data_IF_314651756752
#
_entry.id   IF_314651756752
#
_cell.length_a   1.000
_cell.length_b   1.000
_cell.length_c   1.000
_cell.angle_alpha   90.00
_cell.angle_beta   90.00
_cell.angle_gamma   90.00
#
_symmetry.space_group_name_H-M   'P 1'
#
loop_
_entity.id
_entity.type
_entity.pdbx_description
1 polymer ?
#
# COMPACT_ATOMS: atom_id res chain seq x y z
N UNK A 1 -22.88 26.92 -2.14
CA UNK A 1 -23.04 26.52 -3.64
C UNK A 1 -21.88 25.55 -3.64
N UNK A 2 -22.31 24.38 -3.53
CA UNK A 2 -21.32 23.20 -3.44
C UNK A 2 -20.99 23.03 -4.87
N UNK A 3 -19.53 23.04 -5.09
CA UNK A 3 -19.12 22.27 -6.32
C UNK A 3 -18.88 20.48 -6.41
N UNK A 4 -19.65 19.82 -7.08
CA UNK A 4 -20.05 18.38 -6.76
C UNK A 4 -18.80 18.03 -8.28
N UNK A 5 -17.53 17.71 -8.09
CA UNK A 5 -16.85 16.90 -9.01
C UNK A 5 -15.57 16.84 -8.82
N UNK A 6 -15.10 15.62 -8.27
CA UNK A 6 -13.85 15.17 -7.70
C UNK A 6 -13.77 14.24 -8.00
N UNK A 7 -14.45 13.56 -9.06
CA UNK A 7 -14.22 11.88 -9.37
C UNK A 7 -13.56 11.73 -10.38
N UNK A 8 -12.13 11.55 -9.96
CA UNK A 8 -11.45 11.40 -10.91
C UNK A 8 -11.84 9.86 -11.86
N UNK A 9 -12.00 9.93 -13.52
CA UNK A 9 -12.51 9.08 -13.94
C UNK A 9 -11.88 7.55 -13.66
N UNK A 10 -12.52 6.51 -13.27
CA UNK A 10 -12.14 5.39 -13.10
C UNK A 10 -12.12 4.82 -14.89
N UNK A 11 -10.82 4.93 -15.57
CA UNK A 11 -10.51 4.03 -16.86
C UNK A 11 -10.26 2.58 -16.14
N UNK A 12 -11.86 1.97 -16.80
CA UNK A 12 -11.84 0.67 -17.41
C UNK A 12 -10.60 0.20 -17.91
N UNK A 13 -9.90 -0.71 -18.58
CA UNK A 13 -8.91 -1.22 -18.83
C UNK A 13 -9.65 -1.36 -20.29
N UNK A 14 -10.12 -1.27 -21.21
CA UNK A 14 -10.31 -1.44 -22.39
C UNK A 14 -9.65 -3.08 -22.79
N UNK A 15 -11.15 -3.68 -22.69
CA UNK A 15 -10.99 -5.43 -23.41
C UNK A 15 -10.15 -5.88 -24.39
N UNK A 16 -8.73 -5.09 -24.86
CA UNK A 16 -7.98 -5.58 -26.30
C UNK A 16 -8.22 -7.05 -26.15
N UNK A 17 -8.37 -7.92 -26.82
CA UNK A 17 -8.21 -9.74 -26.91
C UNK A 17 -6.92 -10.06 -26.09
N UNK A 18 -7.39 -10.98 -25.20
CA UNK A 18 -6.24 -11.81 -24.18
C UNK A 18 -5.31 -12.51 -25.41
N UNK A 19 -4.58 -12.17 -25.92
CA UNK A 19 -3.32 -13.05 -25.91
C UNK A 19 -2.53 -13.24 -25.11
N UNK A 20 -2.51 -14.33 -24.55
CA UNK A 20 -2.04 -14.73 -23.70
C UNK A 20 -0.12 -14.74 -24.34
N UNK A 21 0.28 -13.39 -23.79
CA UNK A 21 1.92 -13.18 -23.77
C UNK A 21 2.65 -14.27 -23.14
N UNK A 22 3.32 -14.99 -23.94
CA UNK A 22 4.05 -16.46 -23.55
C UNK A 22 5.30 -15.62 -22.52
N UNK A 23 6.01 -15.48 -21.36
CA UNK A 23 6.68 -14.64 -20.28
C UNK A 23 7.19 -15.87 -19.60
N UNK A 24 7.06 -16.80 -20.23
CA UNK A 24 8.46 -17.90 -19.65
C UNK A 24 9.93 -17.36 -19.96
N UNK A 25 10.10 -16.71 -21.35
CA UNK A 25 11.57 -16.20 -21.55
C UNK A 25 12.08 -15.14 -20.41
N UNK A 26 11.19 -14.92 -19.65
CA UNK A 26 10.98 -13.72 -18.72
C UNK A 26 12.09 -14.37 -17.48
N UNK A 27 11.64 -15.10 -16.92
CA UNK A 27 11.94 -15.86 -15.46
C UNK A 27 11.61 -14.86 -14.43
N UNK A 28 10.47 -14.59 -14.68
CA UNK A 28 10.05 -13.62 -13.50
C UNK A 28 9.51 -14.17 -12.25
N UNK A 29 9.16 -15.65 -12.21
CA UNK A 29 9.40 -16.30 -10.67
C UNK A 29 10.48 -16.10 -10.27
N UNK A 30 11.60 -16.85 -10.64
CA UNK A 30 12.68 -17.31 -10.46
C UNK A 30 13.29 -15.31 -9.68
N UNK A 31 13.01 -14.43 -10.45
CA UNK A 31 13.59 -13.30 -9.89
C UNK A 31 12.93 -12.55 -8.66
N UNK A 32 11.52 -12.53 -9.13
CA UNK A 32 10.70 -12.50 -7.68
C UNK A 32 11.13 -13.75 -6.48
N UNK A 33 11.10 -14.72 -6.27
CA UNK A 33 11.84 -15.81 -5.86
C UNK A 33 13.21 -15.06 -5.12
N UNK A 34 13.96 -14.05 -5.74
CA UNK A 34 15.35 -14.02 -5.11
C UNK A 34 15.22 -13.00 -4.72
N UNK A 35 13.99 -12.07 -4.29
CA UNK A 35 13.96 -10.91 -3.48
C UNK A 35 13.33 -10.82 -1.90
N UNK A 36 13.95 -11.56 -1.30
CA UNK A 36 14.18 -12.62 0.33
C UNK A 36 13.77 -11.23 0.96
N UNK A 37 14.47 -10.26 0.58
CA UNK A 37 14.54 -9.11 1.76
C UNK A 37 12.84 -7.80 1.61
N UNK A 38 12.05 -8.19 0.69
CA UNK A 38 10.96 -7.25 0.75
C UNK A 38 10.12 -8.01 0.98
N UNK A 39 8.75 -7.32 1.37
CA UNK A 39 7.64 -8.37 1.69
C UNK A 39 7.03 -8.56 0.53
N UNK A 40 5.99 -9.12 0.93
CA UNK A 40 5.00 -10.77 -0.32
C UNK A 40 4.27 -8.73 -0.90
N UNK A 41 3.98 -7.79 -0.57
CA UNK A 41 2.96 -6.87 -1.33
C UNK A 41 3.59 -6.27 -2.23
N UNK A 42 5.36 -6.31 -1.98
CA UNK A 42 5.70 -5.13 -2.71
C UNK A 42 6.74 -6.58 -4.22
N UNK A 43 6.74 -7.27 -4.04
CA UNK A 43 6.97 -8.63 -4.45
C UNK A 43 5.74 -8.40 -5.42
N UNK A 44 4.87 -8.87 -5.14
CA UNK A 44 3.80 -8.76 -6.05
C UNK A 44 3.25 -7.90 -6.66
N UNK A 45 3.77 -6.54 -6.36
CA UNK A 45 3.33 -5.04 -6.93
C UNK A 45 4.92 -4.86 -8.04
N UNK A 46 6.06 -5.81 -8.00
CA UNK A 46 7.04 -5.90 -9.08
C UNK A 46 6.75 -6.62 -9.64
N UNK A 47 5.74 -7.75 -9.57
CA UNK A 47 6.12 -9.02 -10.25
C UNK A 47 4.65 -8.41 -11.69
N UNK A 48 3.59 -7.71 -10.92
CA UNK A 48 2.53 -7.00 -11.61
C UNK A 48 3.54 -5.83 -12.60
N UNK A 49 4.40 -5.21 -12.16
CA UNK A 49 4.87 -4.27 -12.86
C UNK A 49 5.57 -5.04 -13.95
N UNK A 50 6.52 -5.70 -13.96
CA UNK A 50 7.04 -6.58 -15.00
C UNK A 50 6.66 -6.89 -15.79
N UNK A 51 5.34 -8.20 -15.76
CA UNK A 51 4.76 -8.57 -16.56
C UNK A 51 3.84 -7.15 -17.70
N UNK A 52 3.09 -6.30 -16.74
CA UNK A 52 2.83 -5.06 -17.77
C UNK A 52 3.65 -4.26 -18.84
N UNK A 53 5.18 -4.21 -18.34
CA UNK A 53 6.18 -3.76 -18.85
C UNK A 53 6.39 -5.21 -20.44
N UNK A 54 6.41 -6.56 -20.03
CA UNK A 54 6.60 -7.24 -21.05
C UNK A 54 5.66 -7.55 -21.95
N UNK A 55 4.56 -7.82 -21.44
CA UNK A 55 3.38 -7.41 -22.35
C UNK A 55 3.31 -6.22 -23.17
N UNK A 56 3.88 -4.98 -23.10
CA UNK A 56 3.49 -3.79 -23.76
C UNK A 56 4.76 -4.07 -24.68
N UNK A 57 6.21 -4.78 -24.44
CA UNK A 57 7.15 -4.47 -25.15
C UNK A 57 6.50 -5.39 -26.36
N UNK A 58 6.02 -6.74 -25.87
CA UNK A 58 5.41 -7.95 -26.80
C UNK A 58 4.83 -7.12 -28.12
N UNK A 59 3.98 -6.29 -27.91
CA UNK A 59 3.08 -5.30 -28.93
C UNK A 59 4.19 -4.62 -30.32
N UNK A 60 5.69 -4.54 -29.83
CA UNK A 60 6.70 -4.06 -30.58
C UNK A 60 7.70 -5.30 -31.21
N UNK A 61 7.27 -6.66 -30.70
CA UNK A 61 7.57 -8.05 -30.99
C UNK A 61 9.06 -7.96 -30.38
N UNK A 62 9.02 -7.65 -29.04
CA UNK A 62 9.89 -7.72 -28.34
C UNK A 62 9.55 -8.91 -27.09
N UNK A 63 10.19 -9.97 -27.34
CA UNK A 63 9.73 -11.54 -26.61
C UNK A 63 10.55 -11.67 -25.65
N UNK A 64 11.74 -11.18 -25.19
CA UNK A 64 12.70 -11.35 -24.40
C UNK A 64 12.82 -10.79 -23.68
N UNK A 65 14.23 -10.66 -22.54
CA UNK A 65 14.62 -9.65 -22.20
C UNK A 65 15.95 -9.27 -22.81
N UNK A 66 15.98 -10.46 -23.96
CA UNK A 66 17.85 -10.02 -24.54
C UNK A 66 16.99 -8.80 -25.38
N UNK A 67 16.26 -8.72 -25.99
CA UNK A 67 15.64 -7.97 -26.80
C UNK A 67 15.55 -6.39 -26.40
N UNK A 68 15.43 -6.10 -25.25
CA UNK A 68 15.17 -4.72 -24.71
C UNK A 68 16.12 -4.28 -24.84
N UNK A 69 15.93 -3.21 -25.37
CA UNK A 69 16.70 -1.83 -25.59
C UNK A 69 16.57 -0.88 -24.63
N UNK A 70 17.55 0.14 -24.30
CA UNK A 70 17.01 1.34 -24.15
C UNK A 70 16.50 2.17 -23.97
N UNK A 71 15.93 2.41 -25.93
CA UNK A 71 15.38 2.86 -26.67
C UNK A 71 13.49 1.94 -26.25
N UNK A 72 13.50 1.09 -26.01
CA UNK A 72 12.05 0.27 -25.57
C UNK A 72 12.02 0.91 -24.29
N UNK A 73 12.97 0.86 -23.26
CA UNK A 73 12.48 1.35 -21.88
C UNK A 73 12.08 2.93 -21.94
N UNK A 74 12.50 3.78 -22.97
CA UNK A 74 12.69 5.26 -22.72
C UNK A 74 10.91 5.31 -23.07
N UNK A 75 10.79 4.45 -24.13
CA UNK A 75 8.98 4.79 -25.23
C UNK A 75 8.26 4.32 -23.95
N UNK A 76 8.59 2.90 -23.05
CA UNK A 76 7.38 2.54 -21.97
C UNK A 76 7.80 3.51 -21.26
N UNK A 77 8.29 4.33 -20.37
CA UNK A 77 8.55 5.29 -19.27
C UNK A 77 7.62 6.82 -20.23
N UNK A 78 7.88 7.40 -21.47
CA UNK A 78 6.80 8.24 -22.12
C UNK A 78 5.37 7.45 -22.42
N UNK A 79 5.23 6.51 -22.17
CA UNK A 79 4.10 6.05 -22.71
C UNK A 79 3.46 6.02 -21.20
N UNK A 80 3.96 5.72 -20.32
CA UNK A 80 2.88 5.81 -18.82
C UNK A 80 2.80 7.56 -18.54
N UNK A 81 3.61 8.31 -18.92
CA UNK A 81 3.97 9.70 -19.07
C UNK A 81 2.40 10.72 -19.75
N UNK A 82 2.34 10.16 -20.83
CA UNK A 82 1.14 10.07 -21.84
C UNK A 82 -0.09 9.42 -21.03
N UNK A 83 -0.04 8.44 -20.84
CA UNK A 83 -1.10 7.54 -19.90
C UNK A 83 -1.87 8.52 -18.53
N UNK A 84 -1.21 9.04 -18.89
CA UNK A 84 -1.01 10.30 -17.09
C UNK A 84 -0.79 9.43 -16.19
N UNK A 85 -0.14 8.07 -15.61
CA UNK A 85 0.14 7.46 -14.48
C UNK A 85 0.99 8.41 -13.50
N UNK A 86 0.49 8.43 -12.65
CA UNK A 86 0.93 9.27 -11.05
C UNK A 86 2.25 9.01 -10.88
N UNK A 87 2.89 9.95 -11.00
CA UNK A 87 4.71 10.33 -10.89
C UNK A 87 5.29 8.84 -9.92
N UNK A 88 4.43 8.85 -8.71
CA UNK A 88 5.09 7.86 -7.91
C UNK A 88 4.69 6.18 -8.43
N UNK A 89 3.67 5.87 -9.40
CA UNK A 89 3.32 4.75 -10.00
C UNK A 89 4.68 4.32 -10.49
N UNK A 90 4.98 5.42 -11.98
CA UNK A 90 5.67 5.26 -13.06
C UNK A 90 7.34 5.61 -12.16
N UNK A 91 8.01 6.39 -11.05
CA UNK A 91 9.05 5.80 -10.20
C UNK A 91 8.66 4.52 -9.57
N UNK A 92 7.87 3.87 -9.68
CA UNK A 92 8.23 2.64 -8.82
C UNK A 92 8.21 1.59 -9.74
N UNK A 93 6.90 1.33 -11.11
CA UNK A 93 7.26 0.77 -12.64
C UNK A 93 9.00 0.71 -12.82
N UNK A 94 9.51 1.76 -12.74
CA UNK A 94 11.37 2.17 -12.72
C UNK A 94 11.93 1.61 -11.92
N UNK A 95 12.01 1.38 -10.94
CA UNK A 95 12.28 0.80 -10.06
C UNK A 95 12.53 -0.67 -10.02
N UNK A 96 11.52 -1.41 -10.17
CA UNK A 96 10.81 -2.27 -10.56
C UNK A 96 12.09 -3.03 -12.09
N UNK A 97 12.06 -2.55 -12.93
CA UNK A 97 12.53 -2.86 -14.22
C UNK A 97 13.98 -2.59 -13.85
N UNK A 98 14.54 -1.66 -13.15
CA UNK A 98 15.95 -1.24 -12.95
C UNK A 98 16.45 -2.38 -11.85
N UNK A 99 15.76 -3.24 -10.86
CA UNK A 99 15.78 -4.14 -9.77
C UNK A 99 16.60 -5.55 -11.35
N UNK A 100 15.20 -5.79 -12.05
CA UNK A 100 15.04 -6.70 -12.61
C UNK A 100 15.84 -7.08 -13.43
N UNK A 101 16.80 -5.44 -14.19
CA UNK A 101 17.47 -5.89 -15.03
C UNK A 101 19.18 -6.05 -14.91
N UNK A 102 19.16 -5.31 -13.38
CA UNK A 102 20.54 -5.65 -12.76
C UNK A 102 20.51 -6.85 -12.30
N UNK A 103 19.28 -8.16 -12.02
CA UNK A 103 19.68 -8.81 -11.43
C UNK A 103 19.50 -9.89 -12.87
N UNK A 104 19.31 -10.15 -13.96
CA UNK A 104 19.47 -10.33 -15.01
C UNK A 104 21.17 -10.48 -15.73
N UNK A 105 21.85 -9.24 -15.79
CA UNK A 105 22.94 -9.23 -15.68
C UNK A 105 23.92 -9.34 -14.45
N UNK A 106 23.65 -9.76 -13.45
CA UNK A 106 24.17 -10.29 -12.06
C UNK A 106 24.17 -11.71 -12.15
N UNK A 107 23.43 -12.49 -12.50
CA UNK A 107 22.81 -13.67 -13.32
C UNK A 107 23.22 -14.09 -14.80
N UNK A 108 24.13 -13.35 -15.20
CA UNK A 108 24.43 -13.54 -17.14
C UNK A 108 23.75 -13.81 -17.84
N UNK A 109 22.21 -13.36 -17.79
CA UNK A 109 20.80 -13.54 -18.69
C UNK A 109 21.48 -12.57 -19.43
N UNK A 110 21.71 -11.11 -19.04
CA UNK A 110 22.13 -10.13 -20.18
C UNK A 110 23.88 -9.90 -20.00
N UNK A 111 24.23 -9.33 -21.09
CA UNK A 111 25.88 -8.72 -20.85
C UNK A 111 25.29 -7.21 -20.79
N UNK A 112 24.42 -6.66 -20.68
CA UNK A 112 24.39 -5.13 -20.32
C UNK A 112 23.10 -4.64 -19.93
N UNK A 113 22.91 -3.76 -19.04
CA UNK A 113 21.78 -3.14 -18.38
C UNK A 113 20.76 -2.36 -19.28
N UNK A 114 19.78 -2.13 -19.90
CA UNK A 114 19.31 -1.50 -20.70
C UNK A 114 18.50 -0.22 -19.80
N UNK A 115 18.23 -0.46 -18.85
CA UNK A 115 18.10 0.78 -17.72
C UNK A 115 19.18 1.54 -17.48
N UNK A 116 20.49 1.32 -17.84
CA UNK A 116 21.64 2.36 -17.63
C UNK A 116 21.60 3.78 -18.27
N UNK A 117 21.54 4.30 -16.97
CA UNK A 117 21.23 6.01 -18.03
C UNK A 117 19.95 6.64 -18.10
N UNK A 118 19.23 5.26 -17.99
CA UNK A 118 17.55 6.11 -17.58
C UNK A 118 16.87 6.43 -16.47
N UNK A 119 16.85 8.20 -16.86
CA UNK A 119 16.50 8.73 -15.73
C UNK A 119 14.63 8.73 -15.21
N UNK A 120 14.14 8.67 -14.45
CA UNK A 120 12.58 8.22 -14.35
C UNK A 120 12.70 9.43 -13.21
N UNK A 121 12.19 10.95 -13.89
CA UNK A 121 11.99 11.57 -12.64
C UNK A 121 10.55 11.34 -11.45
N UNK A 122 11.14 11.12 -9.91
CA UNK A 122 10.19 10.53 -8.91
C UNK A 122 9.42 11.90 -8.91
N UNK A 123 9.17 13.10 -9.59
CA UNK A 123 8.92 14.43 -9.20
C UNK A 123 9.26 14.66 -7.75
N UNK A 124 8.86 16.25 -7.65
CA UNK A 124 8.73 16.58 -6.19
C UNK A 124 7.84 15.59 -5.37
N UNK A 125 8.73 15.37 -4.31
CA UNK A 125 7.53 14.89 -3.10
C UNK A 125 7.25 16.24 -2.28
N UNK A 126 5.57 15.98 -2.30
CA UNK A 126 4.96 16.63 -1.67
C UNK A 126 4.90 16.77 -0.58
N UNK A 127 5.83 17.61 0.26
CA UNK A 127 5.75 17.55 2.02
C UNK A 127 4.20 16.81 2.54
N UNK A 128 4.03 16.02 2.89
CA UNK A 128 2.65 15.44 3.79
C UNK A 128 2.01 17.20 4.26
N UNK A 129 0.39 17.20 3.78
CA UNK A 129 -0.04 18.36 4.41
C UNK A 129 -0.60 18.24 6.10
N UNK A 130 0.31 18.64 6.92
CA UNK A 130 0.13 18.38 8.12
C UNK A 130 -1.23 19.54 8.76
N UNK A 131 -1.86 18.65 9.13
CA UNK A 131 -3.16 19.12 9.85
C UNK A 131 -2.61 20.26 10.79
N UNK A 132 -3.84 21.62 10.79
CA UNK A 132 -3.29 22.55 11.87
C UNK A 132 -4.15 21.97 12.92
N UNK A 133 -3.96 22.68 14.39
CA UNK A 133 -5.04 22.50 15.29
C UNK A 133 -6.52 22.40 15.33
N UNK A 134 -7.27 22.73 14.69
CA UNK A 134 -7.79 23.24 14.95
C UNK A 134 -9.00 22.02 13.85
N UNK A 135 -8.17 21.59 12.78
CA UNK A 135 -8.29 20.34 11.80
C UNK A 135 -8.66 19.35 12.54
N UNK A 136 -7.29 18.89 12.95
CA UNK A 136 -7.03 17.94 14.02
C UNK A 136 -7.87 17.71 15.12
N UNK A 137 -8.49 18.72 16.22
CA UNK A 137 -9.02 18.77 17.37
C UNK A 137 -10.44 18.35 16.17
N UNK A 138 -10.90 19.09 15.22
CA UNK A 138 -12.19 18.30 14.67
C UNK A 138 -12.62 17.14 14.21
N UNK A 139 -11.06 16.43 14.36
CA UNK A 139 -10.95 15.04 13.28
C UNK A 139 -11.16 14.16 14.55
N UNK A 140 -10.45 14.97 15.91
CA UNK A 140 -10.56 14.11 17.50
C UNK A 140 -11.82 14.19 17.72
N UNK A 141 -13.00 15.55 17.67
CA UNK A 141 -14.27 14.93 18.46
C UNK A 141 -15.39 15.65 17.29
N UNK A 142 -15.57 14.49 16.37
CA UNK A 142 -16.40 14.77 15.61
C UNK A 142 -17.89 15.23 16.18
N UNK A 143 -18.59 16.12 15.60
CA UNK A 143 -19.81 16.24 15.87
C UNK A 143 -20.48 14.75 16.05
N UNK A 144 -21.60 14.73 16.91
CA UNK A 144 -22.12 13.32 17.65
C UNK A 144 -23.96 13.17 16.10
N UNK A 145 -23.41 12.30 15.69
CA UNK A 145 -24.08 11.94 15.15
C UNK A 145 -25.15 10.71 16.00
N UNK A 146 -26.58 11.59 15.74
CA UNK A 146 -27.64 10.69 16.81
C UNK A 146 -27.75 9.41 15.98
N UNK A 147 -27.78 9.42 15.28
CA UNK A 147 -28.80 8.15 14.49
C UNK A 147 -27.09 7.24 14.45
N UNK A 148 -25.89 7.52 14.62
CA UNK A 148 -24.79 6.57 14.39
C UNK A 148 -24.47 5.44 15.61
N UNK A 149 -24.31 4.42 15.43
CA UNK A 149 -24.51 3.48 16.20
C UNK A 149 -23.24 3.37 17.34
N UNK A 150 -23.44 3.80 18.73
CA UNK A 150 -22.84 3.99 19.68
C UNK A 150 -21.01 3.18 19.54
N UNK A 151 -21.29 1.39 19.23
CA UNK A 151 -20.18 0.76 18.89
C UNK A 151 -19.11 0.96 17.56
N UNK A 152 -19.92 1.98 16.83
CA UNK A 152 -19.15 2.95 16.15
C UNK A 152 -18.69 3.49 16.04
N UNK A 153 -19.18 4.63 16.80
CA UNK A 153 -18.64 5.82 17.06
C UNK A 153 -17.35 5.36 18.37
N UNK A 154 -17.33 4.52 19.30
CA UNK A 154 -16.24 4.14 20.18
C UNK A 154 -15.27 3.40 19.44
N UNK A 155 -15.46 2.62 18.47
CA UNK A 155 -14.22 1.81 17.53
C UNK A 155 -13.65 3.07 17.05
N UNK A 156 -14.64 3.85 16.19
CA UNK A 156 -13.17 4.95 15.51
C UNK A 156 -12.80 5.83 16.52
N UNK A 157 -13.50 6.44 17.26
CA UNK A 157 -12.63 7.01 18.34
C UNK A 157 -11.72 6.39 18.84
N UNK A 158 -11.34 5.03 19.22
CA UNK A 158 -10.40 4.17 19.57
C UNK A 158 -9.00 3.94 18.48
N UNK A 159 -9.37 3.93 17.19
CA UNK A 159 -8.64 4.17 15.85
C UNK A 159 -8.06 5.08 15.75
N UNK A 160 -8.68 6.45 15.94
CA UNK A 160 -7.91 7.34 15.66
C UNK A 160 -7.20 7.70 17.06
N UNK A 161 -7.85 7.29 18.18
CA UNK A 161 -6.50 7.57 19.61
C UNK A 161 -5.67 6.79 19.24
N UNK A 162 -5.50 5.71 18.99
CA UNK A 162 -4.58 4.74 18.70
C UNK A 162 -3.84 5.27 17.32
N UNK A 163 -4.29 5.84 16.58
CA UNK A 163 -3.26 6.11 15.17
C UNK A 163 -2.42 7.51 15.75
N UNK A 164 -3.41 8.47 16.49
CA UNK A 164 -2.86 9.64 16.68
C UNK A 164 -1.62 9.45 17.66
N UNK A 165 -2.38 9.22 19.25
CA UNK A 165 -1.17 8.76 20.18
C UNK A 165 -0.35 7.95 20.67
N UNK A 166 -0.71 7.01 19.51
CA UNK A 166 0.69 5.85 19.46
C UNK A 166 1.51 5.90 18.72
N UNK A 167 1.35 6.53 17.71
CA UNK A 167 1.64 6.63 15.79
C UNK A 167 1.62 4.98 15.74
N UNK A 168 1.12 4.53 15.73
CA UNK A 168 0.96 2.84 14.89
C UNK A 168 0.53 2.93 13.23
N UNK A 169 1.26 2.05 12.59
CA UNK A 169 1.05 2.66 11.30
C UNK A 169 -0.43 1.88 11.20
N UNK A 170 -1.33 2.42 10.01
CA UNK A 170 -2.69 2.05 9.90
C UNK A 170 -2.89 -0.11 9.75
N UNK A 171 -1.68 -0.36 9.23
CA UNK A 171 -1.49 -1.93 8.91
C UNK A 171 -1.14 -1.82 9.90
N UNK A 172 -0.44 -1.69 10.96
CA UNK A 172 -0.23 -2.67 12.15
C UNK A 172 -1.36 -2.22 13.15
N UNK A 173 -2.26 -1.29 13.13
CA UNK A 173 -3.14 -1.23 13.61
C UNK A 173 -4.39 -2.33 13.58
N UNK A 174 -4.57 -2.12 12.08
CA UNK A 174 -5.42 -3.11 11.64
C UNK A 174 -5.29 -4.80 11.93
N UNK A 175 -4.02 -5.10 11.83
CA UNK A 175 -3.53 -6.33 12.00
C UNK A 175 -3.36 -6.79 13.72
N UNK A 176 -3.67 -5.65 14.55
CA UNK A 176 -3.78 -6.11 15.90
C UNK A 176 -4.80 -7.30 16.48
N UNK A 177 -4.64 -8.00 17.34
CA UNK A 177 -5.41 -8.67 18.48
C UNK A 177 -5.65 -8.25 19.80
N UNK A 178 -7.04 -8.45 19.93
CA UNK A 178 -7.33 -8.02 21.86
C UNK A 178 -6.09 -8.32 22.56
N UNK A 179 -5.08 -9.87 22.92
CA UNK A 179 -4.50 -10.13 23.13
C UNK A 179 -3.25 -9.61 22.96
N UNK A 180 -2.85 -8.22 22.06
CA UNK A 180 -1.54 -7.65 22.06
C UNK A 180 -2.04 -6.45 22.78
N UNK A 181 -3.13 -6.10 23.47
CA UNK A 181 -2.76 -5.31 24.41
C UNK A 181 -3.01 -5.34 26.18
N UNK A 182 -1.89 -4.34 26.72
CA UNK A 182 -1.96 -4.23 28.18
C UNK A 182 -2.70 -3.14 28.23
N UNK A 183 -3.96 -2.63 28.76
CA UNK A 183 -4.00 -1.62 29.18
C UNK A 183 -4.00 -1.30 30.59
N UNK A 184 -3.49 -1.83 31.34
CA UNK A 184 -2.88 -1.89 32.99
C UNK A 184 -1.91 -1.53 32.87
N UNK A 185 -0.46 -1.65 32.09
CA UNK A 185 0.76 -0.94 31.89
C UNK A 185 0.55 -0.15 30.99
N UNK A 186 -0.13 0.10 30.02
CA UNK A 186 -0.68 1.41 28.78
C UNK A 186 0.27 0.64 27.83
N UNK A 187 0.20 0.00 27.21
CA UNK A 187 0.73 -0.44 26.17
C UNK A 187 0.71 -1.68 25.41
N UNK A 188 1.03 -1.34 23.76
CA UNK A 188 0.60 -2.34 22.93
C UNK A 188 1.70 -2.86 22.19
N UNK A 189 0.97 -4.06 21.49
CA UNK A 189 2.75 -5.26 21.20
C UNK A 189 2.27 -4.68 19.48
N UNK A 190 2.98 -4.64 19.09
CA UNK A 190 2.82 -4.33 17.59
C UNK A 190 4.07 -5.01 16.53
N UNK A 191 3.31 -5.45 15.00
CA UNK A 191 4.44 -6.21 14.70
C UNK A 191 4.82 -5.20 13.26
N UNK A 192 6.10 -4.86 13.26
CA UNK A 192 6.60 -3.85 12.11
C UNK A 192 7.45 -4.37 11.09
N UNK A 193 7.66 -3.97 10.25
CA UNK A 193 8.40 -4.48 8.75
C UNK A 193 9.58 -5.00 9.37
N UNK A 194 9.36 -6.74 8.43
CA UNK A 194 10.45 -7.61 8.50
C UNK A 194 10.31 -8.50 9.89
N UNK A 195 8.70 -8.45 10.43
CA UNK A 195 7.91 -9.21 11.96
C UNK A 195 8.70 -9.24 12.86
N UNK A 196 9.66 -7.60 13.28
CA UNK A 196 10.09 -7.38 14.29
C UNK A 196 9.36 -6.81 15.10
N UNK A 197 8.75 -7.54 16.45
CA UNK A 197 8.28 -6.81 17.39
C UNK A 197 8.26 -5.51 17.66
N UNK A 198 7.80 -4.44 18.63
CA UNK A 198 7.68 -4.07 19.77
C UNK A 198 6.88 -3.44 20.22
N UNK A 199 6.75 -2.77 21.68
CA UNK A 199 5.65 -2.23 22.42
C UNK A 199 5.73 -0.71 22.10
N UNK A 200 4.52 0.29 22.16
CA UNK A 200 3.70 1.09 21.55
C UNK A 200 3.45 1.01 23.15
N UNK A 201 3.62 2.79 23.58
CA UNK A 201 3.22 2.95 24.84
C UNK A 201 1.71 3.89 24.32
N UNK A 202 0.53 3.62 25.44
CA UNK A 202 -0.43 3.85 25.21
C UNK A 202 -0.84 5.33 26.11
N UNK A 203 -1.11 6.50 25.59
CA UNK A 203 -1.36 7.30 26.69
C UNK A 203 -3.03 6.80 27.65
N UNK A 204 -3.24 7.81 28.71
CA UNK A 204 -4.31 7.78 28.84
C UNK A 204 -5.25 8.00 28.09
N UNK A 205 -6.00 9.20 27.41
CA UNK A 205 -6.80 9.01 26.07
C UNK A 205 -7.36 7.60 25.57
N UNK A 206 -5.91 7.49 25.29
CA UNK A 206 -6.17 6.12 24.20
C UNK A 206 -6.58 5.04 25.03
N UNK A 207 -6.06 4.38 25.86
CA UNK A 207 -6.45 3.75 27.00
C UNK A 207 -8.16 3.73 27.29
N UNK A 208 -9.18 4.83 27.47
CA UNK A 208 -10.06 5.25 27.76
C UNK A 208 -10.78 4.63 26.42
N UNK A 209 -10.55 5.31 25.37
CA UNK A 209 -10.92 4.61 24.58
C UNK A 209 -11.35 3.16 24.15
N UNK A 210 -10.20 2.93 24.07
CA UNK A 210 -9.99 1.18 23.98
C UNK A 210 -10.76 0.73 25.17
N UNK A 211 -10.93 0.90 26.05
CA UNK A 211 -12.01 0.21 27.25
C UNK A 211 -13.38 0.57 26.45
N UNK A 212 -13.55 1.62 26.54
CA UNK A 212 -15.03 2.24 25.86
C UNK A 212 -15.13 0.86 24.52
N UNK A 213 -14.52 0.94 23.57
CA UNK A 213 -14.71 -0.15 22.66
C UNK A 213 -14.86 -1.20 22.55
N UNK A 214 -13.38 -1.92 23.46
CA UNK A 214 -13.60 -3.42 24.23
C UNK A 214 -14.94 -3.69 25.16
N UNK A 215 -15.68 -3.29 25.49
CA UNK A 215 -16.99 -2.89 26.03
C UNK A 215 -18.23 -3.21 24.98
N UNK A 216 -18.31 -2.60 23.84
CA UNK A 216 -19.23 -2.35 22.85
C UNK A 216 -18.62 -3.62 21.77
N UNK A 217 -17.20 -4.09 21.42
CA UNK A 217 -16.75 -4.77 20.42
C UNK A 217 -17.28 -6.23 20.39
N UNK A 218 -18.05 -6.57 20.93
CA UNK A 218 -18.43 -8.23 20.58
C UNK A 218 -19.97 -8.11 20.07
N UNK A 219 -20.17 -6.85 20.53
CA UNK A 219 -21.76 -6.82 19.37
C UNK A 219 -21.57 -6.70 18.10
N UNK A 220 -20.43 -6.40 17.73
CA UNK A 220 -19.78 -6.48 16.11
C UNK A 220 -18.90 -7.84 15.60
N UNK A 221 -17.87 -7.80 16.13
CA UNK A 221 -16.50 -8.82 16.42
C UNK A 221 -16.93 -10.09 17.37
N UNK A 222 -16.58 -11.06 16.47
CA UNK A 222 -16.70 -12.05 17.16
C UNK A 222 -15.48 -13.22 17.28
N UNK A 223 -14.51 -12.77 16.49
CA UNK A 223 -12.82 -13.23 16.26
C UNK A 223 -12.05 -12.56 17.57
N UNK A 224 -10.89 -12.83 17.64
CA UNK A 224 -9.79 -12.41 18.47
C UNK A 224 -9.31 -10.90 17.65
N UNK A 225 -9.63 -10.56 16.60
CA UNK A 225 -9.23 -8.91 15.69
C UNK A 225 -9.54 -7.88 16.46
N UNK A 226 -8.56 -6.93 17.33
CA UNK A 226 -9.04 -5.94 18.19
C UNK A 226 -10.14 -4.85 17.43
N UNK A 227 -9.83 -4.64 16.08
CA UNK A 227 -10.94 -3.85 15.24
C UNK A 227 -11.88 -4.44 13.97
N UNK A 228 -13.05 -4.42 14.05
CA UNK A 228 -13.85 -5.18 13.24
C UNK A 228 -14.36 -4.15 12.47
N UNK A 229 -14.53 -4.45 11.01
CA UNK A 229 -15.79 -3.39 10.09
C UNK A 229 -17.18 -3.32 10.26
N UNK A 230 -17.92 -3.02 10.07
CA UNK A 230 -19.50 -2.92 9.63
C UNK A 230 -20.26 -4.64 9.39
N UNK A 231 -19.30 -5.31 8.84
CA UNK A 231 -19.60 -6.97 8.76
C UNK A 231 -19.08 -7.88 9.33
N UNK A 232 -18.23 -7.28 10.84
CA UNK A 232 -17.79 -8.13 11.77
C UNK A 232 -16.67 -8.51 11.21
N UNK A 233 -15.87 -8.40 10.22
CA UNK A 233 -14.42 -8.22 9.77
C UNK A 233 -13.40 -7.87 10.17
N UNK A 234 -12.09 -8.09 10.43
CA UNK A 234 -10.77 -7.33 10.15
C UNK A 234 -11.05 -6.79 9.59
N UNK A 235 -10.90 -4.80 10.20
CA UNK A 235 -10.26 -3.69 9.59
C UNK A 235 -9.26 -3.78 8.67
N UNK A 236 -9.68 -3.27 7.46
CA UNK A 236 -8.29 -2.96 6.86
C UNK A 236 -8.17 -1.69 6.46
N UNK A 237 -6.51 -1.43 6.27
CA UNK A 237 -6.29 -0.10 5.78
C UNK A 237 -6.90 0.69 4.78
N UNK A 238 -7.87 -0.10 4.05
CA UNK A 238 -9.11 0.97 3.16
C UNK A 238 -10.33 1.17 3.66
N UNK A 239 -10.94 0.57 5.04
CA UNK A 239 -11.69 0.44 6.33
C UNK A 239 -11.76 1.99 6.91
N UNK A 240 -10.56 2.11 7.15
CA UNK A 240 -9.73 3.30 7.93
C UNK A 240 -9.43 4.51 6.67
#
# INVERSE_FOLDING_TARGET
MSDPDDRAPGVEPEAAGTTVTDLSGWSLDEFIGSLTSLSDRTREAYRTDLRLFAEWVARMRVSSPEEVTRTSVRRYVANLSTRQYARRSIARKAAALRRYFRWTVETGRLTADPMAGVQVSGGESRLPRVLDRDELERLLEPPIDPDEPEWRRARDDAVLEMLYGSGVRVAELCALDVDALDLAEGSARVWGKGSRERLVPLGEPTVDALRRWLGLRREVVTGDELFGNERGRRLTPRDV
#
